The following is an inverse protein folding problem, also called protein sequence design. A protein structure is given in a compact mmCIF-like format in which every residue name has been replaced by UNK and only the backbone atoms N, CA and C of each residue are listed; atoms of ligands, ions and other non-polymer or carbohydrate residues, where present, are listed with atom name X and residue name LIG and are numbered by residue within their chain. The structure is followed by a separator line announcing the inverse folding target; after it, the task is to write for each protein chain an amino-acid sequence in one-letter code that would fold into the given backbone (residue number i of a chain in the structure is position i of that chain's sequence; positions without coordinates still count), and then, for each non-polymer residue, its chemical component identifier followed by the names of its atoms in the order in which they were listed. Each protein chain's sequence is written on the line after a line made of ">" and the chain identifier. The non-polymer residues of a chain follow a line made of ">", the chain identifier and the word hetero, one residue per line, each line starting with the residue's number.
data_IF_620850738029
#
_entry.id   IF_620850738029
#
_cell.length_a   1.000
_cell.length_b   1.000
_cell.length_c   1.000
_cell.angle_alpha   90.00
_cell.angle_beta   90.00
_cell.angle_gamma   90.00
#
_symmetry.space_group_name_H-M   'P 1'
#
loop_
_entity.id
_entity.type
_entity.pdbx_description
1 polymer ?
#
# COMPACT_ATOMS: atom_id res chain seq x y z
N UNK A 1 -6.18 11.41 9.32
CA UNK A 1 -5.77 12.31 8.26
C UNK A 1 -6.26 11.92 6.99
N UNK A 2 -7.27 12.51 6.57
CA UNK A 2 -7.74 12.55 4.53
C UNK A 2 -7.11 13.43 4.10
N UNK A 3 -6.91 13.20 2.47
CA UNK A 3 -6.20 13.36 1.45
C UNK A 3 -6.14 12.96 0.20
N UNK A 4 -6.23 13.65 -0.69
CA UNK A 4 -6.43 12.78 -2.33
C UNK A 4 -5.11 12.95 -2.80
N UNK A 5 -4.74 12.18 -3.51
CA UNK A 5 -3.42 12.03 -4.42
C UNK A 5 -3.84 11.25 -5.55
N UNK A 6 -3.44 12.07 -6.64
CA UNK A 6 -3.39 12.01 -7.73
C UNK A 6 -1.88 11.65 -8.48
N UNK A 7 -1.48 10.13 -8.28
CA UNK A 7 -0.60 9.44 -8.73
C UNK A 7 -0.48 8.40 -9.17
N UNK A 8 -0.52 8.51 -10.89
CA UNK A 8 -1.45 7.27 -11.75
C UNK A 8 -2.82 6.97 -11.69
N UNK A 9 -3.15 7.31 -10.35
CA UNK A 9 -5.01 6.91 -10.20
C UNK A 9 -5.14 8.02 -9.39
N UNK A 10 -6.30 8.79 -8.82
CA UNK A 10 -7.08 9.38 -7.89
C UNK A 10 -7.47 8.71 -7.01
N UNK A 11 -6.84 8.83 -5.99
CA UNK A 11 -7.61 8.46 -4.65
C UNK A 11 -7.86 9.43 -3.58
N UNK A 12 -8.69 9.49 -2.85
CA UNK A 12 -9.14 9.85 -1.50
C UNK A 12 -8.34 9.14 -0.52
N UNK A 13 -7.58 9.18 0.24
CA UNK A 13 -6.86 8.07 1.05
C UNK A 13 -7.48 8.83 2.54
N UNK A 14 -7.39 8.18 3.47
CA UNK A 14 -7.61 8.33 4.90
C UNK A 14 -6.97 7.45 5.63
N UNK A 15 -6.11 7.66 6.30
CA UNK A 15 -5.23 7.08 7.26
C UNK A 15 -5.52 7.56 8.63
N UNK A 16 -5.89 6.61 9.33
CA UNK A 16 -5.93 6.69 11.10
C UNK A 16 -4.73 6.35 11.53
N UNK A 17 -4.22 6.57 13.54
CA UNK A 17 -3.69 6.00 13.89
C UNK A 17 -3.27 4.86 14.10
N UNK A 18 -4.31 3.88 14.24
CA UNK A 18 -4.76 2.67 13.98
C UNK A 18 -4.37 2.04 12.14
N UNK A 19 -4.79 2.36 11.68
CA UNK A 19 -3.81 1.98 10.10
C UNK A 19 -2.29 2.24 10.22
N UNK A 20 -1.85 3.22 10.37
CA UNK A 20 -0.52 3.25 10.40
C UNK A 20 0.31 2.13 11.54
N UNK A 21 -0.30 1.53 12.73
CA UNK A 21 -0.24 0.65 13.51
C UNK A 21 -0.47 -0.81 13.18
N UNK A 22 -1.61 -1.13 12.38
CA UNK A 22 -1.68 -2.65 11.72
C UNK A 22 -1.42 -2.84 10.45
N UNK A 23 -0.72 -1.43 9.59
CA UNK A 23 0.17 -2.20 8.31
C UNK A 23 0.54 -2.91 8.76
N UNK A 24 0.59 -4.39 7.83
CA UNK A 24 1.30 -5.38 7.83
C UNK A 24 2.62 -5.38 7.19
N UNK A 25 3.48 -5.96 7.78
CA UNK A 25 4.92 -6.17 7.26
C UNK A 25 4.69 -7.90 6.67
N UNK A 26 4.34 -7.83 5.51
CA UNK A 26 3.99 -9.37 4.31
C UNK A 26 6.01 -10.20 4.00
N UNK A 27 7.10 -9.57 4.84
CA UNK A 27 8.06 -10.26 4.89
C UNK A 27 8.94 -10.38 5.97
N UNK A 28 8.93 -11.33 6.51
CA UNK A 28 9.01 -11.63 8.07
C UNK A 28 10.65 -11.37 8.75
N UNK A 29 11.55 -11.66 7.82
CA UNK A 29 12.99 -11.60 8.37
C UNK A 29 13.55 -10.76 8.49
N UNK A 30 13.23 -9.18 8.65
CA UNK A 30 14.71 -8.23 8.28
C UNK A 30 14.01 -7.40 9.01
N UNK A 31 14.64 -6.47 10.10
CA UNK A 31 14.57 -5.29 11.05
C UNK A 31 14.61 -4.10 10.30
N UNK A 32 15.08 -4.57 8.70
CA UNK A 32 15.19 -3.07 8.24
C UNK A 32 13.55 -2.94 7.17
N UNK A 33 12.96 -3.85 7.36
CA UNK A 33 11.23 -3.38 7.14
C UNK A 33 10.53 -3.00 8.12
N UNK A 34 10.71 -3.54 9.27
CA UNK A 34 10.19 -2.72 10.40
C UNK A 34 11.06 -1.31 10.35
N UNK A 35 11.84 -0.78 10.83
CA UNK A 35 12.52 0.84 10.37
C UNK A 35 11.81 1.48 8.83
N UNK A 36 11.52 0.74 7.63
CA UNK A 36 10.85 1.30 6.40
C UNK A 36 9.62 1.13 7.43
N UNK A 37 8.45 0.88 7.96
CA UNK A 37 7.25 0.88 8.37
C UNK A 37 7.08 2.13 9.57
N UNK A 38 8.09 2.13 10.22
CA UNK A 38 8.18 3.46 10.92
C UNK A 38 8.30 4.82 10.32
N UNK A 39 9.60 4.78 9.18
CA UNK A 39 10.00 6.05 7.98
C UNK A 39 8.27 6.25 7.68
N UNK A 40 7.82 5.56 6.84
CA UNK A 40 6.43 5.52 6.05
C UNK A 40 5.18 6.05 6.98
N UNK A 41 5.04 5.37 8.80
CA UNK A 41 4.24 6.20 9.21
C UNK A 41 4.38 7.60 9.69
N UNK A 42 5.36 7.96 9.63
CA UNK A 42 5.58 9.45 9.66
C UNK A 42 5.40 10.51 8.79
N UNK A 43 5.82 10.01 7.38
CA UNK A 43 5.63 10.78 6.11
C UNK A 43 4.58 9.53 4.87
N UNK A 44 3.76 9.32 5.44
CA UNK A 44 2.95 8.30 4.69
C UNK A 44 2.24 8.96 3.54
N UNK A 45 1.78 10.45 3.45
CA UNK A 45 1.71 11.28 2.40
C UNK A 45 2.72 11.42 1.15
N UNK A 46 3.59 12.33 2.05
CA UNK A 46 5.04 12.57 1.25
C UNK A 46 5.40 10.89 0.56
N UNK A 47 5.15 10.05 1.26
CA UNK A 47 5.54 8.84 0.50
C UNK A 47 4.80 8.29 -0.63
N UNK A 48 3.37 8.21 -0.39
CA UNK A 48 2.46 7.81 -1.94
C UNK A 48 2.66 8.74 -2.95
N UNK A 49 2.87 10.48 -2.67
CA UNK A 49 3.15 11.18 -3.38
C UNK A 49 4.29 11.47 -4.54
N UNK A 50 5.05 11.13 -3.99
CA UNK A 50 6.56 10.59 -4.55
C UNK A 50 6.71 9.26 -4.99
N UNK A 51 6.28 8.14 -4.46
CA UNK A 51 6.26 6.86 -4.77
C UNK A 51 6.01 6.85 -6.23
N UNK A 52 6.60 5.42 -6.90
CA UNK A 52 5.68 5.38 -8.33
C UNK A 52 4.74 4.35 -8.64
N UNK A 53 3.76 4.89 -8.89
CA UNK A 53 2.65 3.83 -8.88
C UNK A 53 3.05 3.21 -10.52
N UNK A 54 2.82 1.28 -9.90
CA UNK A 54 2.87 -0.04 -10.43
C UNK A 54 1.96 -0.37 -11.00
N UNK A 55 0.64 -0.10 -10.52
CA UNK A 55 -0.76 -0.82 -10.88
C UNK A 55 -1.72 -1.14 -9.69
N UNK A 56 -2.95 -1.32 -10.25
CA UNK A 56 -3.88 -1.77 -9.46
C UNK A 56 -4.11 -3.22 -9.61
N UNK A 57 -4.98 -4.47 -9.11
CA UNK A 57 -6.02 -5.50 -8.75
C UNK A 57 -6.38 -5.39 -8.55
N UNK A 58 -7.77 -6.29 -8.97
CA UNK A 58 -9.36 -6.28 -8.11
C UNK A 58 -8.93 -7.24 -7.47
N UNK A 59 -10.09 -7.47 -6.06
CA UNK A 59 -9.87 -8.45 -4.89
C UNK A 59 -10.04 -9.74 -5.48
N UNK A 60 -9.08 -10.65 -5.27
CA UNK A 60 -9.51 -12.46 -5.62
C UNK A 60 -10.54 -12.76 -5.03
N UNK A 61 -11.11 -13.49 -5.90
CA UNK A 61 -12.41 -13.93 -5.63
C UNK A 61 -11.86 -15.28 -4.03
N UNK A 62 -12.46 -15.21 -3.03
CA UNK A 62 -12.22 -15.85 -1.49
C UNK A 62 -11.05 -14.45 -0.74
N UNK A 63 -10.41 -13.80 -0.88
CA UNK A 63 -10.00 -12.68 -0.23
C UNK A 63 -10.87 -11.55 0.33
N UNK A 64 -10.75 -11.12 1.52
CA UNK A 64 -10.93 -10.61 2.60
C UNK A 64 -12.51 -9.34 1.45
N UNK A 65 -13.57 -9.57 2.15
CA UNK A 65 -14.87 -9.22 1.33
C UNK A 65 -15.13 -7.56 1.31
N UNK A 66 -14.26 -7.14 2.09
CA UNK A 66 -14.46 -5.50 2.70
C UNK A 66 -13.88 -5.10 1.41
N UNK A 67 -13.31 -5.28 0.90
CA UNK A 67 -12.04 -4.24 -0.37
C UNK A 67 -12.90 -4.49 -1.84
N UNK A 68 -12.42 -3.28 -2.46
CA UNK A 68 -13.04 -3.47 -3.87
C UNK A 68 -11.74 -3.63 -4.74
N UNK A 69 -10.50 -3.29 -4.36
CA UNK A 69 -9.06 -3.47 -5.09
C UNK A 69 -8.26 -2.85 -4.30
N UNK A 70 -6.73 -3.06 -4.64
CA UNK A 70 -5.55 -2.79 -4.35
C UNK A 70 -4.62 -2.08 -5.25
N UNK A 71 -4.50 -0.96 -4.33
CA UNK A 71 -3.45 0.01 -5.75
C UNK A 71 -2.18 -0.51 -4.63
N UNK A 72 -0.69 -0.36 -5.74
CA UNK A 72 0.42 -0.45 -5.51
C UNK A 72 1.41 0.82 -5.83
N UNK A 73 2.37 0.66 -4.55
CA UNK A 73 3.13 2.02 -5.17
C UNK A 73 4.46 1.84 -4.61
N UNK A 74 5.58 2.11 -5.86
CA UNK A 74 6.81 1.45 -5.25
C UNK A 74 7.69 2.71 -5.05
N UNK A 75 8.92 2.59 -3.79
CA UNK A 75 9.55 3.45 -3.49
C UNK A 75 11.14 2.86 -3.57
N UNK A 76 12.59 3.71 -3.92
CA UNK A 76 13.45 3.10 -3.32
C UNK A 76 14.05 3.60 -2.36
N UNK A 77 14.10 2.99 -1.22
CA UNK A 77 14.76 3.63 0.21
C UNK A 77 15.75 2.78 0.10
N UNK A 78 17.02 2.23 0.37
CA UNK A 78 17.94 1.28 0.37
C UNK A 78 17.85 0.10 -0.39
N UNK A 79 16.30 -0.35 -0.17
CA UNK A 79 15.76 -1.53 -1.40
C UNK A 79 13.91 -0.95 -1.94
N UNK A 80 14.25 -1.87 -2.37
CA UNK A 80 12.82 -1.51 -3.43
C UNK A 80 11.52 -1.89 -2.31
N UNK A 81 10.66 -1.15 -2.08
CA UNK A 81 9.47 -1.71 -1.10
C UNK A 81 8.34 -1.04 -1.44
N UNK A 82 7.52 -1.88 -1.75
CA UNK A 82 5.85 -1.64 -1.91
C UNK A 82 4.87 -1.25 -1.04
N UNK A 83 4.20 -0.31 -1.04
CA UNK A 83 3.02 0.17 -0.39
C UNK A 83 2.05 -0.29 -0.89
N UNK A 84 0.89 -1.73 -0.35
CA UNK A 84 -0.40 -1.69 -0.78
C UNK A 84 -1.16 -0.86 -0.51
N UNK A 85 -2.40 -0.39 -0.91
CA UNK A 85 -3.42 0.49 -0.67
C UNK A 85 -4.70 0.08 -0.92
N UNK A 86 -5.54 -0.68 0.00
CA UNK A 86 -6.58 -0.62 -0.13
C UNK A 86 -8.07 -0.11 -0.41
N UNK A 87 -8.73 -0.34 -1.34
CA UNK A 87 -10.14 0.73 -1.41
C UNK A 87 -11.24 0.07 -0.88
N UNK A 88 -11.61 0.79 0.33
CA UNK A 88 -13.27 -0.16 1.11
C UNK A 88 -13.91 0.25 0.57
N UNK A 89 -14.69 -0.86 -0.07
CA UNK A 89 -16.31 -0.91 -0.81
C UNK A 89 -16.94 0.14 -0.33
N UNK A 90 -17.22 0.19 1.32
CA UNK A 90 -18.32 0.84 1.48
C UNK A 90 -18.21 2.01 1.50
N UNK A 91 -17.11 2.81 1.77
CA UNK A 91 -16.73 4.10 1.79
C UNK A 91 -16.24 4.51 0.68
N UNK A 92 -15.25 3.92 -0.23
CA UNK A 92 -15.24 4.42 -1.77
C UNK A 92 -13.26 5.01 -1.42
N UNK A 93 -13.09 4.68 0.17
CA UNK A 93 -11.72 5.20 0.43
C UNK A 93 -10.61 4.21 0.35
N UNK A 94 -9.32 4.81 0.44
CA UNK A 94 -8.13 4.31 0.39
C UNK A 94 -7.65 3.98 1.61
N UNK A 95 -7.17 3.44 2.23
CA UNK A 95 -6.42 2.58 2.94
C UNK A 95 -5.16 2.21 3.03
N UNK A 96 -4.47 2.37 3.77
CA UNK A 96 -3.08 1.52 3.94
C UNK A 96 -3.37 0.05 4.49
N UNK A 97 -2.51 -0.68 3.70
CA UNK A 97 -3.06 -1.89 4.13
C UNK A 97 -1.49 -2.61 4.28
N UNK A 98 -0.60 -3.14 3.62
CA UNK A 98 0.87 -3.63 3.68
C UNK A 98 1.50 -2.88 3.01
N UNK A 99 2.77 -3.13 3.20
CA UNK A 99 4.14 -2.91 2.93
C UNK A 99 4.77 -4.24 2.63
N UNK A 100 5.21 -4.30 1.16
CA UNK A 100 5.55 -6.30 0.58
C UNK A 100 6.86 -5.37 0.18
N UNK A 101 7.48 -6.95 -0.08
CA UNK A 101 9.22 -6.81 -0.71
C UNK A 101 9.40 -6.69 -2.17
N UNK A 102 10.08 -6.69 -2.79
CA UNK A 102 10.34 -7.02 -4.37
C UNK A 102 9.99 -8.61 -4.32
N UNK A 103 10.49 -9.11 -3.53
CA UNK A 103 10.23 -10.56 -3.81
C UNK A 103 8.34 -10.98 -4.16
N UNK A 104 7.94 -10.86 -2.58
CA UNK A 104 6.28 -11.21 -2.41
C UNK A 104 5.87 -10.21 -3.57
N UNK A 105 6.07 -9.05 -3.99
CA UNK A 105 5.39 -8.44 -5.25
C UNK A 105 5.57 -9.07 -6.68
N UNK A 106 6.63 -9.91 -6.34
CA UNK A 106 7.04 -10.44 -7.88
C UNK A 106 6.13 -11.47 -7.65
N UNK A 107 6.59 -12.36 -6.67
CA UNK A 107 5.63 -13.75 -5.98
C UNK A 107 4.09 -13.80 -6.61
N UNK A 108 3.57 -12.72 -5.63
CA UNK A 108 2.28 -12.56 -5.05
C UNK A 108 1.01 -12.21 -6.10
N UNK A 109 1.69 -10.80 -7.18
CA UNK A 109 1.16 -9.75 -7.69
C UNK A 109 1.01 -10.36 -9.05
N UNK A 110 0.27 -10.79 -9.72
CA UNK A 110 -0.04 -10.88 -11.17
C UNK A 110 -0.89 -10.11 -11.62
N UNK A 111 -1.28 -10.07 -12.97
CA UNK A 111 -2.35 -9.31 -13.45
C UNK A 111 -2.94 -7.81 -12.77
N UNK A 112 -1.83 -6.83 -13.11
CA UNK A 112 -1.66 -5.67 -12.64
C UNK A 112 -2.39 -4.93 -13.80
N UNK A 113 -3.35 -4.02 -13.68
CA UNK A 113 -3.81 -2.95 -14.19
C UNK A 113 -3.45 -1.40 -14.70
N UNK A 114 -3.13 -0.95 -15.03
CA UNK A 114 -2.83 0.07 -15.39
C UNK A 114 -3.88 1.49 -15.72
#
# INVERSE_FOLDING_TARGET
>A
MRFTVTNGIKMDVEVTKSDLKTIASKNTQDNRFNAFKNKLAQDIRGFIEKAKYEGWREVIPGKHPETAYFAYFSRELGEKAYLCIRKIKNTGLFKPYAIIDQKTFDAEITNLRK
#
